data_IF_865089042575
#
_entry.id   IF_865089042575
#
_cell.length_a   1.000
_cell.length_b   1.000
_cell.length_c   1.000
_cell.angle_alpha   90.00
_cell.angle_beta   90.00
_cell.angle_gamma   90.00
#
_symmetry.space_group_name_H-M   'P 1'
#
loop_
_entity.id
_entity.type
_entity.pdbx_description
1 polymer ?
#
# COMPACT_ATOMS: atom_id res chain seq x y z
N UNK A 1 -16.88 19.07 -17.15
CA UNK A 1 -16.01 18.59 -16.24
C UNK A 1 -14.83 17.52 -16.69
N UNK A 2 -13.94 17.47 -16.99
CA UNK A 2 -12.56 16.30 -17.46
C UNK A 2 -12.55 15.51 -15.84
N UNK A 3 -13.26 14.04 -15.84
CA UNK A 3 -12.79 13.24 -14.92
C UNK A 3 -11.57 12.38 -14.70
N UNK A 4 -11.06 12.44 -14.04
CA UNK A 4 -9.41 11.31 -14.44
C UNK A 4 -9.79 10.04 -14.34
N UNK A 5 -9.48 8.95 -15.04
CA UNK A 5 -9.80 7.78 -15.12
C UNK A 5 -9.77 6.90 -14.25
N UNK A 6 -10.70 6.19 -13.42
CA UNK A 6 -10.89 5.78 -12.32
C UNK A 6 -10.00 4.93 -11.75
N UNK A 7 -9.07 3.96 -12.40
CA UNK A 7 -7.24 3.60 -11.95
C UNK A 7 -6.31 4.73 -11.27
N UNK A 8 -6.64 6.05 -12.02
CA UNK A 8 -5.59 6.87 -11.25
C UNK A 8 -6.30 7.14 -9.76
N UNK A 9 -7.35 7.51 -9.62
CA UNK A 9 -8.42 7.83 -8.38
C UNK A 9 -7.90 6.59 -7.36
N UNK A 10 -8.27 5.50 -8.07
CA UNK A 10 -7.66 4.18 -7.11
C UNK A 10 -6.72 4.65 -6.64
N UNK A 11 -5.13 4.42 -7.28
CA UNK A 11 -4.06 4.43 -7.25
C UNK A 11 -4.00 5.52 -5.63
N UNK A 12 -4.48 6.77 -6.22
CA UNK A 12 -3.96 8.01 -5.20
C UNK A 12 -4.81 7.66 -3.91
N UNK A 13 -6.23 7.26 -3.86
CA UNK A 13 -6.94 6.75 -2.70
C UNK A 13 -5.87 6.09 -1.81
N UNK A 14 -5.33 4.41 -2.48
CA UNK A 14 -4.17 3.47 -2.06
C UNK A 14 -3.02 4.10 -1.50
N UNK A 15 -2.63 5.25 -1.72
CA UNK A 15 -1.38 5.82 -1.88
C UNK A 15 -1.38 6.46 -0.38
N UNK A 16 -2.52 7.58 -0.21
CA UNK A 16 -2.88 8.04 0.74
C UNK A 16 -3.44 7.31 2.22
N UNK A 17 -3.84 5.89 2.04
CA UNK A 17 -4.32 5.12 3.30
C UNK A 17 -3.21 4.27 3.70
N UNK A 18 -1.96 4.54 2.73
CA UNK A 18 -0.60 3.71 3.23
C UNK A 18 -0.10 5.21 3.85
N UNK A 19 0.10 6.35 3.17
CA UNK A 19 0.64 7.27 4.35
C UNK A 19 0.18 7.48 5.70
N UNK A 20 -1.14 7.13 5.47
CA UNK A 20 -1.66 6.94 7.16
C UNK A 20 -1.20 6.55 7.80
N UNK A 21 -1.41 5.21 7.49
CA UNK A 21 -1.19 3.79 8.23
C UNK A 21 0.33 4.34 8.39
N UNK A 22 1.27 4.78 7.87
CA UNK A 22 3.20 4.81 7.89
C UNK A 22 3.18 5.79 9.08
N UNK A 23 2.09 6.91 9.25
CA UNK A 23 1.88 8.07 10.13
C UNK A 23 1.63 7.29 11.75
N UNK A 24 0.67 5.75 11.61
CA UNK A 24 0.66 6.03 13.12
C UNK A 24 1.73 5.08 13.75
N UNK A 25 1.91 4.80 15.22
CA UNK A 25 2.85 4.34 15.87
C UNK A 25 3.32 2.95 15.17
N UNK A 26 4.29 2.01 15.20
CA UNK A 26 4.90 1.17 14.56
C UNK A 26 4.04 0.16 15.73
N UNK A 27 3.52 0.19 17.12
CA UNK A 27 2.76 -0.66 18.02
C UNK A 27 1.32 -0.70 16.96
N UNK A 28 0.74 0.19 16.83
CA UNK A 28 -0.32 0.62 16.05
C UNK A 28 -0.70 -0.63 15.26
N UNK A 29 -1.95 -1.25 15.58
CA UNK A 29 -2.64 -2.36 15.26
C UNK A 29 -2.33 -3.04 13.51
N UNK A 30 -3.10 -1.18 13.06
CA UNK A 30 -3.20 -1.17 11.78
C UNK A 30 -1.72 -1.60 10.73
N UNK A 31 -0.52 -0.62 11.64
CA UNK A 31 0.92 -1.13 10.92
C UNK A 31 1.40 -2.16 11.40
N UNK A 32 1.25 -2.77 12.48
CA UNK A 32 1.65 -4.28 12.69
C UNK A 32 0.83 -5.33 11.42
N UNK A 33 -0.19 -4.77 10.84
CA UNK A 33 -0.87 -5.61 10.27
C UNK A 33 -0.42 -5.83 8.45
N UNK A 34 -0.31 -4.42 8.50
CA UNK A 34 0.85 -3.87 7.24
C UNK A 34 1.92 -5.13 7.16
N UNK A 35 2.85 -4.42 8.26
CA UNK A 35 3.95 -5.61 8.44
C UNK A 35 3.93 -7.14 8.23
N UNK A 36 3.05 -7.45 9.25
CA UNK A 36 2.77 -8.90 9.30
C UNK A 36 3.34 -9.84 8.02
N UNK A 37 3.93 -10.55 8.16
CA UNK A 37 4.16 -12.09 7.45
C UNK A 37 3.61 -13.29 7.74
N UNK A 38 2.60 -13.43 7.11
CA UNK A 38 2.04 -14.82 8.08
C UNK A 38 3.02 -15.68 7.85
N UNK A 39 3.56 -16.98 8.99
CA UNK A 39 4.10 -18.56 8.53
C UNK A 39 3.62 -18.96 7.70
N UNK A 40 4.20 -20.02 7.29
CA UNK A 40 4.03 -21.20 6.55
C UNK A 40 3.67 -21.22 4.99
N UNK A 41 3.76 -22.14 4.51
CA UNK A 41 3.35 -22.24 2.80
C UNK A 41 1.70 -21.85 2.54
N UNK A 42 0.98 -20.80 1.78
CA UNK A 42 -0.14 -20.17 0.89
C UNK A 42 -0.47 -21.55 0.79
N UNK A 43 -1.77 -21.71 0.83
CA UNK A 43 -2.51 -22.80 0.04
C UNK A 43 -2.00 -22.70 -1.74
N UNK A 44 -2.85 -23.41 -2.48
CA UNK A 44 -2.83 -23.68 -3.64
C UNK A 44 -4.29 -23.09 -4.05
N UNK A 45 -4.28 -21.79 -4.96
CA UNK A 45 -5.48 -21.11 -5.19
C UNK A 45 -5.59 -19.82 -4.88
N UNK A 46 -4.93 -19.65 -3.56
CA UNK A 46 -4.56 -18.15 -2.92
C UNK A 46 -4.11 -16.78 -3.81
N UNK A 47 -4.61 -16.06 -4.11
CA UNK A 47 -3.90 -14.52 -4.81
C UNK A 47 -2.91 -14.32 -4.46
N UNK A 48 -1.47 -14.50 -4.99
CA UNK A 48 -0.57 -14.62 -4.73
C UNK A 48 -0.23 -12.58 -4.20
N UNK A 49 -0.95 -11.86 -4.87
CA UNK A 49 -0.75 -10.41 -4.66
C UNK A 49 -1.31 -10.34 -3.66
N UNK A 50 -0.06 -9.26 -2.63
CA UNK A 50 -0.32 -8.42 -0.95
C UNK A 50 -0.52 -7.89 -1.44
N UNK A 51 -1.28 -6.92 -0.73
CA UNK A 51 -1.33 -5.45 -0.51
C UNK A 51 -0.49 -4.40 -0.89
N UNK A 52 0.58 -4.85 -0.35
CA UNK A 52 2.45 -4.45 -0.24
C UNK A 52 2.59 -4.23 -1.68
N UNK A 53 2.55 -5.01 -2.62
CA UNK A 53 2.36 -6.03 -4.00
C UNK A 53 2.51 -4.80 -4.59
N UNK A 54 0.74 -3.97 -4.29
CA UNK A 54 0.21 -3.33 -4.93
C UNK A 54 0.55 -1.30 -4.55
N UNK A 55 0.84 -1.17 -3.58
CA UNK A 55 1.25 -0.73 -3.08
C UNK A 55 2.72 -0.10 -3.52
N UNK A 56 3.65 -1.00 -3.46
CA UNK A 56 4.92 -1.03 -4.24
C UNK A 56 4.87 -0.40 -5.53
N UNK A 57 4.21 -0.81 -6.04
CA UNK A 57 3.42 -0.30 -8.13
C UNK A 57 3.21 0.80 -7.85
N UNK A 58 2.60 1.28 -6.75
CA UNK A 58 1.74 2.52 -7.20
C UNK A 58 2.89 3.63 -7.09
N UNK A 59 3.54 3.15 -5.87
CA UNK A 59 4.63 4.33 -5.57
C UNK A 59 5.71 4.24 -6.57
N UNK A 60 6.40 3.14 -7.12
CA UNK A 60 6.97 3.13 -8.10
C UNK A 60 6.53 3.92 -9.70
N UNK A 61 5.19 4.12 -10.02
CA UNK A 61 4.69 4.63 -11.25
C UNK A 61 4.68 6.23 -11.03
N UNK A 62 5.28 6.73 -9.62
CA UNK A 62 5.39 8.25 -9.70
C UNK A 62 6.33 8.29 -9.29
N UNK A 63 7.35 7.67 -9.58
CA UNK A 63 9.11 7.56 -8.56
C UNK A 63 9.40 7.83 -7.31
N UNK A 64 8.70 7.31 -6.70
CA UNK A 64 8.52 7.75 -5.24
C UNK A 64 8.79 6.50 -4.63
N UNK A 65 10.47 6.65 -3.48
CA UNK A 65 10.22 5.55 -2.68
C UNK A 65 9.69 5.33 -1.43
N UNK A 66 9.82 4.09 -1.01
CA UNK A 66 8.62 3.59 0.48
C UNK A 66 8.86 4.90 1.26
N UNK A 67 10.03 5.59 1.20
CA UNK A 67 10.88 6.29 2.27
C UNK A 67 10.09 8.08 1.98
N UNK A 68 9.69 8.01 0.66
CA UNK A 68 9.34 9.37 0.29
C UNK A 68 7.74 9.98 1.03
N UNK A 69 7.06 9.00 0.98
CA UNK A 69 5.72 8.77 1.93
C UNK A 69 5.79 9.39 3.19
N UNK A 70 7.17 10.10 4.04
CA UNK A 70 6.75 10.59 5.22
C UNK A 70 6.80 12.30 4.74
N UNK A 71 6.92 12.65 3.71
CA UNK A 71 6.82 14.24 3.59
C UNK A 71 5.69 14.63 2.62
N UNK A 72 4.31 15.27 3.13
CA UNK A 72 3.21 15.84 3.06
C UNK A 72 2.76 16.27 4.53
#
# INVERSE_FOLDING_TARGET
MKTAPIQLKMREQRRRWYGHVLRRSEDHPTRLALDFEAPGKRPRGAPRKRWKDVIKRDLAEVGAMADDALIE
#
